data_IF_826992106796
#
_entry.id   IF_826992106796
#
_cell.length_a   1.000
_cell.length_b   1.000
_cell.length_c   1.000
_cell.angle_alpha   90.00
_cell.angle_beta   90.00
_cell.angle_gamma   90.00
#
_symmetry.space_group_name_H-M   'P 1'
#
loop_
_entity.id
_entity.type
_entity.pdbx_description
1 polymer ?
#
# COMPACT_ATOMS: atom_id res chain seq x y z
N UNK A 1 -5.26 -62.46 -3.07
CA UNK A 1 -6.18 -61.76 -3.71
C UNK A 1 -5.44 -60.28 -2.47
N UNK A 2 -4.84 -59.33 -3.50
CA UNK A 2 -3.83 -58.58 -2.82
C UNK A 2 -4.65 -56.98 -3.03
N UNK A 3 -4.82 -56.07 -1.66
CA UNK A 3 -5.33 -54.84 -1.52
C UNK A 3 -4.47 -54.29 -2.02
N UNK A 4 -5.49 -53.29 -3.13
CA UNK A 4 -4.51 -51.71 -3.58
C UNK A 4 -5.02 -50.86 -2.35
N UNK A 5 -4.00 -50.37 -1.78
CA UNK A 5 -4.43 -49.35 -1.04
C UNK A 5 -3.99 -47.93 -1.93
N UNK A 6 -4.67 -46.82 -2.21
CA UNK A 6 -4.73 -45.77 -3.00
C UNK A 6 -4.39 -44.90 -1.81
N UNK A 7 -3.34 -44.30 -2.07
CA UNK A 7 -3.11 -43.41 -1.36
C UNK A 7 -3.44 -41.73 -1.78
N UNK A 8 -4.36 -41.15 -1.61
CA UNK A 8 -4.83 -39.61 -1.89
C UNK A 8 -3.42 -38.85 -1.53
N UNK A 9 -2.39 -38.15 -1.95
CA UNK A 9 -1.98 -37.22 -2.09
C UNK A 9 -2.64 -36.16 -2.07
N UNK A 10 -3.22 -35.49 -0.65
CA UNK A 10 -4.22 -34.43 -0.60
C UNK A 10 -3.19 -32.92 -0.61
N UNK A 11 -2.65 -32.07 -1.72
CA UNK A 11 -1.87 -31.05 -1.78
C UNK A 11 -2.61 -29.74 -1.36
N UNK A 12 -1.83 -29.38 -0.73
CA UNK A 12 -2.61 -27.64 0.03
C UNK A 12 -2.83 -26.88 -1.23
N UNK A 13 -4.41 -26.86 -1.05
CA UNK A 13 -4.81 -25.51 -2.03
C UNK A 13 -3.63 -24.36 -1.27
N UNK A 14 -3.11 -23.75 -2.41
CA UNK A 14 -2.30 -22.34 -2.03
C UNK A 14 -3.57 -21.32 -2.05
N UNK A 15 -4.14 -20.85 -1.28
CA UNK A 15 -5.26 -19.59 -1.68
C UNK A 15 -4.19 -18.64 -1.67
N UNK A 16 -4.81 -18.44 -3.20
CA UNK A 16 -4.17 -17.00 -4.29
C UNK A 16 -4.58 -15.41 -3.71
N UNK A 17 -4.60 -15.20 -3.01
CA UNK A 17 -4.94 -13.54 -2.08
C UNK A 17 -5.07 -13.03 -3.41
N UNK A 18 -6.29 -12.65 -3.47
CA UNK A 18 -6.90 -11.67 -4.30
C UNK A 18 -6.86 -10.47 -4.07
N UNK A 19 -5.56 -9.85 -4.47
CA UNK A 19 -5.28 -8.23 -4.01
C UNK A 19 -6.58 -7.62 -4.83
N UNK A 20 -7.49 -7.08 -3.57
CA UNK A 20 -8.40 -6.26 -3.42
C UNK A 20 -8.11 -4.65 -4.51
N UNK A 21 -7.29 -4.63 -5.23
CA UNK A 21 -7.08 -3.26 -5.76
C UNK A 21 -6.73 -2.16 -5.12
N UNK A 22 -6.83 -2.37 -3.79
CA UNK A 22 -6.04 -1.59 -2.85
C UNK A 22 -4.37 -2.06 -2.16
N UNK A 23 -3.80 -1.01 -2.32
CA UNK A 23 -2.54 -0.39 -2.08
C UNK A 23 -2.44 -0.38 0.00
N UNK A 24 -2.48 -1.31 1.04
CA UNK A 24 -1.56 -1.10 2.09
C UNK A 24 -0.55 -0.64 2.59
N UNK A 25 -0.83 -0.08 3.32
CA UNK A 25 0.45 0.84 3.89
C UNK A 25 0.73 1.12 5.00
N UNK A 26 1.75 0.52 6.33
CA UNK A 26 1.70 1.01 7.91
C UNK A 26 3.04 1.66 7.68
N UNK A 27 2.92 2.71 8.10
CA UNK A 27 4.24 3.39 8.12
C UNK A 27 4.20 4.20 9.72
N UNK A 28 5.19 4.84 10.79
CA UNK A 28 4.83 4.94 11.58
C UNK A 28 5.25 6.51 11.35
N UNK A 29 4.87 7.42 12.55
CA UNK A 29 4.49 8.92 12.45
C UNK A 29 6.16 9.48 12.42
N UNK A 30 6.38 10.51 11.53
CA UNK A 30 7.05 11.11 11.12
C UNK A 30 8.32 10.20 9.74
N UNK A 31 7.83 8.67 9.61
CA UNK A 31 8.57 8.14 8.51
C UNK A 31 7.77 9.04 7.09
N UNK A 32 8.94 8.46 6.40
CA UNK A 32 8.02 8.71 4.66
C UNK A 32 8.48 7.27 4.28
N UNK A 33 7.47 7.13 2.86
CA UNK A 33 7.77 6.33 1.88
C UNK A 33 7.48 6.02 0.78
N UNK A 34 7.87 5.74 -0.13
CA UNK A 34 7.55 6.23 -1.69
C UNK A 34 6.99 5.01 -2.32
N UNK A 35 6.29 5.59 -3.28
CA UNK A 35 5.27 4.37 -4.55
C UNK A 35 5.52 4.76 -5.87
N UNK A 36 6.33 3.70 -6.40
CA UNK A 36 5.72 4.73 -7.88
C UNK A 36 4.79 4.31 -8.44
N UNK A 37 3.96 5.31 -8.58
CA UNK A 37 2.55 5.42 -9.49
C UNK A 37 2.46 5.78 -10.88
N UNK A 38 3.36 4.99 -11.37
CA UNK A 38 3.53 5.48 -13.26
C UNK A 38 3.18 7.18 -13.41
N UNK A 39 2.20 7.82 -14.40
CA UNK A 39 2.28 8.62 -15.11
C UNK A 39 0.76 9.23 -14.23
N UNK A 40 1.15 9.84 -12.88
CA UNK A 40 -0.19 10.23 -11.84
C UNK A 40 0.05 11.55 -12.20
N UNK A 41 -1.73 12.32 -12.00
CA UNK A 41 -1.41 13.62 -12.28
C UNK A 41 -2.55 13.94 -10.78
N UNK A 42 -1.60 14.06 -9.65
CA UNK A 42 -1.64 14.64 -9.01
C UNK A 42 -2.13 13.72 -7.38
N UNK A 43 -2.12 14.07 -6.41
CA UNK A 43 -2.57 13.35 -4.82
C UNK A 43 -3.51 14.00 -4.18
N UNK A 44 -5.01 13.21 -3.58
CA UNK A 44 -5.50 13.71 -2.74
C UNK A 44 -5.67 12.35 -1.65
N UNK A 45 -5.99 13.04 -0.36
CA UNK A 45 -5.75 12.11 1.03
C UNK A 45 -7.20 12.99 1.63
N UNK A 46 -8.20 11.98 2.18
CA UNK A 46 -9.27 11.86 3.15
C UNK A 46 -8.81 12.92 4.21
N UNK A 47 -7.74 12.53 4.72
CA UNK A 47 -7.28 13.11 6.04
C UNK A 47 -5.56 14.10 6.11
N UNK A 48 -5.68 15.14 5.58
CA UNK A 48 -4.15 15.82 5.33
C UNK A 48 -3.79 16.10 6.75
N UNK A 49 -4.36 15.74 7.64
CA UNK A 49 -3.52 15.67 9.16
C UNK A 49 -2.75 14.57 9.34
N UNK A 50 -3.73 13.33 8.95
CA UNK A 50 -2.98 11.71 9.53
C UNK A 50 -1.41 12.13 8.69
N UNK A 51 -1.49 12.03 7.11
CA UNK A 51 -0.56 11.91 6.15
C UNK A 51 0.13 13.21 5.68
N UNK A 52 1.05 13.64 5.29
CA UNK A 52 1.30 14.52 4.30
C UNK A 52 1.75 13.49 3.10
N UNK A 53 0.85 13.81 1.62
CA UNK A 53 1.32 13.13 0.36
C UNK A 53 1.38 14.30 -0.36
N UNK A 54 2.51 14.05 -1.31
CA UNK A 54 3.20 14.88 -2.36
C UNK A 54 3.19 13.76 -3.65
N UNK A 55 3.51 14.30 -4.93
CA UNK A 55 3.78 13.66 -6.36
C UNK A 55 5.00 14.50 -6.95
N UNK A 56 5.57 13.36 -7.26
CA UNK A 56 7.41 13.79 -7.58
C UNK A 56 7.21 13.50 -8.82
N UNK A 57 7.77 13.87 -9.70
CA UNK A 57 8.41 13.67 -10.95
C UNK A 57 9.66 12.93 -11.02
N UNK A 58 9.69 11.64 -11.20
CA UNK A 58 11.21 10.60 -11.28
C UNK A 58 11.58 10.37 -12.76
N UNK A 59 10.86 10.20 -13.31
CA UNK A 59 11.14 10.83 -14.90
C UNK A 59 10.23 11.05 -15.34
N UNK A 60 10.66 11.33 -16.80
CA UNK A 60 9.59 12.00 -18.02
C UNK A 60 8.53 11.20 -17.95
N UNK A 61 8.17 9.96 -17.77
CA UNK A 61 7.39 8.72 -18.07
C UNK A 61 6.62 8.04 -16.35
N UNK A 62 7.46 8.26 -15.42
CA UNK A 62 7.14 8.28 -14.18
C UNK A 62 6.99 8.98 -13.03
N UNK A 63 6.27 8.79 -12.24
CA UNK A 63 6.06 9.54 -10.95
C UNK A 63 5.72 8.98 -9.30
N UNK A 64 6.33 9.43 -8.56
CA UNK A 64 6.27 8.69 -7.24
C UNK A 64 5.43 9.11 -6.36
N UNK A 65 4.74 8.86 -5.50
CA UNK A 65 3.91 9.08 -4.40
C UNK A 65 4.33 8.87 -3.27
N UNK A 66 5.08 10.05 -2.71
CA UNK A 66 5.58 10.54 -1.66
C UNK A 66 4.62 10.51 -0.60
N UNK A 67 4.66 9.73 0.46
CA UNK A 67 3.60 9.52 1.93
C UNK A 67 4.29 10.12 3.38
N UNK A 68 4.26 10.91 4.31
CA UNK A 68 4.91 11.14 4.89
C UNK A 68 3.73 11.22 6.00
N UNK A 69 4.33 10.18 7.29
CA UNK A 69 2.92 10.00 8.21
C UNK A 69 3.38 11.23 9.23
N UNK A 70 2.07 11.99 9.76
CA UNK A 70 1.52 13.36 10.64
C UNK A 70 1.59 12.67 12.17
N UNK A 71 0.02 12.10 11.91
CA UNK A 71 -0.65 11.97 13.12
C UNK A 71 -1.49 10.60 13.55
N UNK A 72 -0.77 9.83 14.40
CA UNK A 72 -1.46 7.94 14.29
C UNK A 72 -2.95 7.90 13.92
N UNK A 73 -3.00 7.11 13.23
CA UNK A 73 -4.53 7.05 12.34
C UNK A 73 -4.58 6.79 11.25
N UNK A 74 -5.87 6.64 10.29
CA UNK A 74 -6.04 5.70 8.87
C UNK A 74 -6.50 6.77 8.22
N UNK A 75 -6.19 6.71 7.10
CA UNK A 75 -6.74 7.55 5.96
C UNK A 75 -6.47 6.84 4.40
N UNK A 76 -7.20 7.34 3.36
CA UNK A 76 -6.87 6.69 2.15
C UNK A 76 -6.54 7.91 1.38
N UNK A 77 -5.77 7.62 0.40
CA UNK A 77 -4.59 8.61 -0.48
C UNK A 77 -5.20 7.90 -1.58
N UNK A 78 -5.12 8.65 -2.74
CA UNK A 78 -5.65 8.58 -4.42
C UNK A 78 -4.56 9.11 -4.95
N UNK A 79 -3.69 8.63 -5.85
CA UNK A 79 -2.68 8.64 -6.45
C UNK A 79 -2.59 8.19 -8.21
N UNK A 80 -3.00 9.66 -8.77
CA UNK A 80 -3.09 9.36 -10.03
C UNK A 80 -4.54 8.32 -10.62
N UNK A 81 -4.91 8.62 -12.05
CA UNK A 81 -4.63 9.06 -12.96
C UNK A 81 -5.59 9.89 -14.22
N UNK A 82 -5.46 10.40 -15.16
CA UNK A 82 -6.83 10.70 -15.70
C UNK A 82 -8.15 10.28 -15.66
N UNK A 83 -9.14 11.17 -15.71
CA UNK A 83 -10.34 10.48 -15.45
C UNK A 83 -11.04 9.15 -16.35
N UNK A 84 -10.17 9.19 -17.45
CA UNK A 84 -10.16 7.96 -18.47
C UNK A 84 -9.21 6.90 -18.25
N UNK A 85 -8.63 6.88 -16.68
CA UNK A 85 -7.30 5.95 -16.49
C UNK A 85 -7.31 5.61 -15.33
N UNK A 86 -6.75 4.32 -14.80
CA UNK A 86 -7.28 3.46 -13.24
C UNK A 86 -6.24 4.87 -12.19
N UNK A 87 -6.75 4.72 -11.02
CA UNK A 87 -6.12 5.42 -9.91
C UNK A 87 -5.99 4.16 -9.54
N UNK A 88 -4.62 4.89 -8.65
CA UNK A 88 -4.10 4.02 -7.35
C UNK A 88 -4.64 4.44 -6.14
N UNK A 89 -5.65 3.56 -5.35
CA UNK A 89 -6.09 3.83 -4.09
C UNK A 89 -4.69 2.80 -3.19
N UNK A 90 -4.85 3.85 -2.35
CA UNK A 90 -4.04 3.89 -1.06
C UNK A 90 -4.37 3.95 0.56
N UNK A 91 -4.78 2.67 1.21
CA UNK A 91 -5.00 2.57 2.71
C UNK A 91 -3.91 3.23 3.39
N UNK A 92 -3.47 4.34 3.56
CA UNK A 92 -2.51 4.55 4.87
C UNK A 92 -2.80 4.46 6.52
N UNK A 93 -2.28 3.41 7.05
CA UNK A 93 -2.13 2.93 8.49
C UNK A 93 -0.96 4.06 9.15
N UNK A 94 -1.13 5.36 9.96
CA UNK A 94 0.12 5.42 10.08
C UNK A 94 -0.34 5.55 11.92
N UNK A 95 0.94 4.78 12.22
CA UNK A 95 1.42 3.74 13.92
C UNK A 95 2.04 5.10 14.98
N UNK A 96 1.68 5.11 15.97
CA UNK A 96 2.46 6.21 16.90
C UNK A 96 3.88 5.61 16.93
N UNK A 97 4.77 6.56 16.51
CA UNK A 97 6.23 6.04 16.90
C UNK A 97 6.43 5.34 17.80
N UNK A 98 7.05 4.67 18.06
CA UNK A 98 7.34 3.59 19.27
C UNK A 98 8.32 4.22 20.07
N UNK A 99 8.63 5.31 20.99
CA UNK A 99 9.97 5.65 21.52
C UNK A 99 10.73 3.93 21.75
N UNK A 100 11.51 4.07 21.36
CA UNK A 100 12.85 3.17 21.26
C UNK A 100 13.31 3.43 22.34
N UNK A 101 12.97 2.47 23.66
CA UNK A 101 13.76 2.42 25.08
C UNK A 101 15.02 2.40 24.72
N UNK A 102 15.69 3.68 24.48
CA UNK A 102 17.19 3.37 24.88
C UNK A 102 17.46 4.19 25.89
N UNK A 103 17.93 3.57 27.08
CA UNK A 103 18.24 3.63 28.48
C UNK A 103 19.50 3.77 28.28
#
# INVERSE_FOLDING_TARGET
MWRLALVILLAPAASADVSDGINRESIDVGQTIEREVGYAIGVRCDDPETVAAEMKSRTSETNVLVITGKRAGKTMCRAGTDPNRVSYVFEVTVKARRRDGRN
#
